data_IF_110753956697
#
_entry.id   IF_110753956697
#
_cell.length_a   1.000
_cell.length_b   1.000
_cell.length_c   1.000
_cell.angle_alpha   90.00
_cell.angle_beta   90.00
_cell.angle_gamma   90.00
#
_symmetry.space_group_name_H-M   'P 1'
#
loop_
_entity.id
_entity.type
_entity.pdbx_description
1 polymer ?
#
# COMPACT_ATOMS: atom_id res chain seq x y z
N UNK A 1 1.06 3.23 -2.37
CA UNK A 1 -0.23 3.62 -1.21
C UNK A 1 1.20 3.70 -0.42
N UNK A 2 2.61 2.78 -0.13
CA UNK A 2 3.68 3.79 0.34
C UNK A 2 3.58 5.35 0.33
N UNK A 3 3.54 5.73 -0.72
CA UNK A 3 3.89 7.08 -1.83
C UNK A 3 2.76 8.30 -0.68
N UNK A 4 1.48 7.42 -0.45
CA UNK A 4 0.25 8.55 0.61
C UNK A 4 1.07 7.99 2.16
N UNK A 5 0.72 7.26 2.57
CA UNK A 5 1.73 6.78 3.65
C UNK A 5 3.11 7.63 4.75
N UNK A 6 4.06 7.28 3.01
CA UNK A 6 5.45 8.19 3.64
C UNK A 6 5.17 9.58 3.10
N UNK A 7 4.08 10.37 2.58
CA UNK A 7 4.00 11.68 2.40
C UNK A 7 3.12 12.15 4.33
N UNK A 8 2.66 11.54 5.02
CA UNK A 8 2.34 11.69 6.14
C UNK A 8 3.08 11.11 7.32
N UNK A 9 4.17 9.97 6.91
CA UNK A 9 4.58 9.28 8.11
C UNK A 9 6.11 9.60 8.01
N UNK A 10 6.79 9.95 6.61
CA UNK A 10 8.33 9.84 6.14
C UNK A 10 8.03 8.42 5.75
N UNK A 11 9.57 8.36 5.09
CA UNK A 11 10.01 7.33 4.96
C UNK A 11 9.79 5.79 5.76
N UNK A 12 9.38 5.00 5.59
CA UNK A 12 8.87 3.55 5.72
C UNK A 12 10.21 2.70 6.06
N UNK A 13 10.51 1.99 7.50
CA UNK A 13 11.74 0.66 7.64
C UNK A 13 11.23 -0.31 6.39
N UNK A 14 12.64 -0.71 5.89
CA UNK A 14 12.54 -1.87 4.94
C UNK A 14 11.66 -2.69 5.55
N UNK A 15 11.46 -3.04 6.67
CA UNK A 15 10.75 -4.65 7.30
C UNK A 15 9.53 -4.59 7.05
N UNK A 16 9.07 -3.02 6.83
CA UNK A 16 7.33 -2.79 6.89
C UNK A 16 7.40 -2.86 5.13
N UNK A 17 7.99 -2.21 4.20
CA UNK A 17 8.06 -2.11 2.84
C UNK A 17 8.38 -3.34 2.28
N UNK A 18 9.40 -4.46 2.86
CA UNK A 18 9.11 -5.27 2.48
C UNK A 18 7.79 -6.94 3.21
N UNK A 19 7.04 -6.52 4.20
CA UNK A 19 6.18 -7.16 4.49
C UNK A 19 5.30 -7.95 3.71
N UNK A 20 5.10 -7.36 2.68
CA UNK A 20 4.44 -8.15 1.39
C UNK A 20 5.22 -8.40 0.03
N UNK A 21 6.32 -8.58 0.37
CA UNK A 21 6.77 -9.39 -0.44
C UNK A 21 6.40 -10.26 -1.34
N UNK A 22 6.53 -10.65 -2.86
CA UNK A 22 5.80 -12.28 -3.39
C UNK A 22 6.75 -13.27 -2.81
N UNK A 23 8.12 -13.14 -2.90
CA UNK A 23 8.91 -14.21 -2.70
C UNK A 23 8.80 -14.67 -1.43
N UNK A 24 8.92 -13.94 -0.38
CA UNK A 24 8.72 -14.21 0.92
C UNK A 24 7.46 -14.98 1.26
N UNK A 25 6.34 -14.30 0.55
CA UNK A 25 5.04 -15.56 0.34
C UNK A 25 5.33 -16.55 -0.09
N UNK A 26 6.05 -17.05 -0.55
CA UNK A 26 6.41 -18.24 -1.85
C UNK A 26 7.51 -19.34 -0.88
N UNK A 27 8.08 -18.77 -0.25
CA UNK A 27 9.44 -19.52 0.88
C UNK A 27 8.47 -20.20 1.52
N UNK A 28 7.62 -19.34 2.66
CA UNK A 28 6.27 -19.74 3.24
C UNK A 28 5.64 -20.87 3.18
N UNK A 29 5.31 -20.62 1.81
CA UNK A 29 4.21 -21.40 1.28
C UNK A 29 5.34 -22.93 0.96
N UNK A 30 6.53 -22.98 0.56
CA UNK A 30 7.14 -24.07 0.37
C UNK A 30 7.94 -25.02 1.72
N UNK A 31 8.22 -23.60 2.66
CA UNK A 31 8.27 -24.40 4.17
C UNK A 31 7.45 -25.03 4.77
N UNK A 32 5.96 -24.54 4.40
CA UNK A 32 4.72 -25.40 4.59
C UNK A 32 4.07 -26.77 3.84
N UNK A 33 5.41 -26.96 3.30
CA UNK A 33 5.26 -28.53 2.69
C UNK A 33 4.37 -27.95 1.18
N UNK A 34 3.53 -27.24 0.31
CA UNK A 34 2.98 -27.09 -0.36
C UNK A 34 3.97 -26.66 -1.50
N UNK A 35 3.70 -27.04 -2.67
CA UNK A 35 4.14 -26.78 -3.98
C UNK A 35 3.48 -25.51 -4.63
N UNK A 36 4.22 -24.37 -5.00
CA UNK A 36 3.82 -23.57 -6.03
C UNK A 36 3.95 -23.51 -6.79
N UNK A 37 2.91 -23.62 -7.52
CA UNK A 37 2.39 -23.58 -9.05
C UNK A 37 2.84 -22.56 -9.99
N UNK A 38 2.37 -20.94 -9.34
CA UNK A 38 2.19 -19.86 -10.34
C UNK A 38 2.45 -18.84 -8.98
N UNK A 39 3.57 -17.42 -9.15
CA UNK A 39 3.12 -16.69 -8.74
C UNK A 39 3.20 -15.25 -9.40
N UNK A 40 2.10 -14.48 -9.41
CA UNK A 40 1.94 -13.32 -10.26
C UNK A 40 2.12 -12.00 -9.08
N UNK A 41 2.84 -10.87 -9.56
CA UNK A 41 2.90 -9.83 -9.03
C UNK A 41 2.45 -8.64 -9.88
N UNK A 42 1.66 -8.11 -9.46
CA UNK A 42 1.00 -6.63 -9.81
C UNK A 42 0.91 -5.21 -9.09
N UNK A 43 1.39 -4.14 -9.94
CA UNK A 43 1.62 -3.05 -9.40
C UNK A 43 0.85 -2.04 -10.08
N UNK A 44 0.11 -1.38 -9.51
CA UNK A 44 -1.59 -0.61 -10.13
C UNK A 44 -1.67 0.57 -9.40
N UNK A 45 -1.92 1.58 -10.67
CA UNK A 45 -2.19 2.44 -9.91
C UNK A 45 -3.59 3.27 -9.45
N UNK A 46 -3.35 3.73 -8.42
CA UNK A 46 -4.18 4.70 -7.87
C UNK A 46 -4.07 6.13 -7.61
N UNK A 47 -5.15 7.04 -7.91
CA UNK A 47 -5.44 8.06 -8.22
C UNK A 47 -6.45 9.07 -6.94
N UNK A 48 -5.41 10.35 -6.42
CA UNK A 48 -6.95 11.06 -5.78
C UNK A 48 -6.91 12.22 -6.06
N UNK A 49 -8.03 12.93 -6.58
CA UNK A 49 -8.42 14.06 -7.92
C UNK A 49 -8.65 14.76 -6.76
N UNK A 50 -8.96 14.96 -5.09
CA UNK A 50 -9.43 15.72 -4.37
C UNK A 50 -8.90 15.28 -2.52
N UNK A 51 -8.64 16.37 -2.33
CA UNK A 51 -7.86 16.13 -0.65
C UNK A 51 -9.49 15.23 0.37
N UNK A 52 -10.61 15.81 -0.22
CA UNK A 52 -11.91 14.87 0.26
C UNK A 52 -11.49 14.11 0.47
N UNK A 53 -11.50 13.07 -0.98
CA UNK A 53 -11.19 11.39 -1.20
C UNK A 53 -10.09 11.08 -0.09
N UNK A 54 -8.50 11.70 -0.51
CA UNK A 54 -7.70 11.22 0.64
C UNK A 54 -8.09 11.46 2.13
N UNK A 55 -8.87 12.12 2.13
CA UNK A 55 -9.04 12.06 3.67
C UNK A 55 -10.47 11.26 4.29
N UNK A 56 -11.22 10.93 2.90
CA UNK A 56 -12.37 9.65 3.30
C UNK A 56 -11.42 8.93 3.34
N UNK A 57 -10.65 8.35 2.36
CA UNK A 57 -9.50 7.29 2.45
C UNK A 57 -9.02 6.73 3.73
N UNK A 58 -8.40 7.81 3.85
CA UNK A 58 -7.66 7.68 5.32
C UNK A 58 -8.27 7.34 6.29
N UNK A 59 -9.74 7.92 6.49
CA UNK A 59 -10.80 7.73 7.82
C UNK A 59 -11.03 6.47 8.09
N UNK A 60 -11.11 5.53 6.43
CA UNK A 60 -11.82 4.10 5.96
C UNK A 60 -10.43 3.07 6.40
N UNK A 61 -9.28 3.67 6.08
CA UNK A 61 -8.03 2.31 5.58
C UNK A 61 -7.14 2.84 6.63
N UNK A 62 -8.20 3.05 8.18
CA UNK A 62 -7.32 3.17 9.02
C UNK A 62 -5.82 2.83 9.74
N UNK A 63 -5.29 1.48 9.04
CA UNK A 63 -4.01 1.22 9.10
C UNK A 63 -2.78 2.20 8.50
N UNK A 64 -3.31 2.87 7.34
CA UNK A 64 -2.86 3.53 6.52
C UNK A 64 -1.47 4.42 7.35
N UNK A 65 -2.11 5.34 7.67
CA UNK A 65 -1.47 6.28 8.88
C UNK A 65 -2.16 6.09 9.99
N UNK A 66 -1.62 5.53 10.92
CA UNK A 66 -2.34 4.94 12.58
C UNK A 66 -2.44 6.07 13.07
N UNK A 67 -3.68 6.92 13.39
CA UNK A 67 -3.99 7.51 14.88
C UNK A 67 -4.51 8.97 14.02
N UNK A 68 -4.43 8.67 12.10
CA UNK A 68 -4.89 9.81 11.28
C UNK A 68 -6.07 10.89 11.92
N UNK A 69 -6.30 11.89 12.34
CA UNK A 69 -6.66 12.90 12.10
C UNK A 69 -6.85 14.26 11.33
N UNK A 70 -7.95 14.63 10.72
CA UNK A 70 -8.00 16.47 10.12
C UNK A 70 -7.12 17.31 10.39
N UNK A 71 -7.31 17.03 12.30
CA UNK A 71 -6.63 18.65 13.29
C UNK A 71 -5.03 18.13 12.73
N UNK A 72 -4.55 17.57 13.57
CA UNK A 72 -3.33 16.83 13.34
C UNK A 72 -2.40 16.72 12.25
N UNK A 73 -2.96 16.65 10.86
CA UNK A 73 -2.39 16.74 9.71
C UNK A 73 -2.96 17.94 8.97
N UNK A 74 -3.46 18.57 9.58
CA UNK A 74 -3.77 19.67 8.58
C UNK A 74 -2.74 20.48 7.36
N UNK A 75 -1.86 20.93 7.83
CA UNK A 75 -0.94 21.65 7.01
C UNK A 75 -0.57 20.72 5.94
N UNK A 76 -0.18 19.13 6.09
CA UNK A 76 0.45 18.26 5.28
C UNK A 76 -0.92 18.05 4.09
N UNK A 77 -1.96 18.46 4.47
CA UNK A 77 -3.29 17.87 4.25
C UNK A 77 -3.77 19.29 2.80
N UNK A 78 -3.37 20.11 3.64
CA UNK A 78 -3.28 21.93 2.75
C UNK A 78 -1.85 21.66 1.78
N UNK A 79 -1.16 20.89 2.21
CA UNK A 79 0.15 21.48 0.94
C UNK A 79 -0.02 19.93 -0.05
N UNK A 80 -1.02 18.81 0.19
CA UNK A 80 -1.49 17.90 -1.01
C UNK A 80 -2.71 18.75 -1.64
N UNK A 81 -3.58 18.70 -0.86
CA UNK A 81 -4.69 19.99 -1.66
C UNK A 81 -4.36 20.93 -3.48
N UNK A 82 -3.07 21.61 -2.89
CA UNK A 82 -2.23 22.01 -3.64
C UNK A 82 -1.45 21.97 -4.61
N UNK A 83 -1.02 20.52 -4.20
CA UNK A 83 0.08 19.98 -5.17
C UNK A 83 -1.59 18.79 -5.92
N UNK A 84 -2.21 18.41 -5.39
CA UNK A 84 -3.01 17.66 -6.40
C UNK A 84 -4.13 19.01 -7.36
N UNK A 85 -4.70 20.16 -6.87
CA UNK A 85 -5.04 20.88 -7.88
C UNK A 85 -3.88 21.71 -8.96
N UNK A 86 -2.57 21.78 -8.77
CA UNK A 86 -1.71 22.20 -9.48
C UNK A 86 -1.05 20.71 -10.89
N UNK A 87 -1.39 19.33 -10.24
CA UNK A 87 -0.51 18.37 -10.89
C UNK A 87 -1.71 17.55 -11.63
N UNK A 88 -3.34 17.68 -10.85
CA UNK A 88 -3.87 16.85 -11.38
C UNK A 88 -4.96 15.58 -10.46
N UNK A 89 -4.00 15.34 -10.05
CA UNK A 89 -3.94 13.84 -9.16
C UNK A 89 -2.53 13.87 -8.19
N UNK A 90 -3.04 13.25 -7.22
CA UNK A 90 -2.02 12.42 -5.80
C UNK A 90 -1.61 10.87 -6.70
N UNK A 91 -0.33 10.50 -6.84
CA UNK A 91 -0.72 9.24 -7.27
C UNK A 91 -0.11 8.44 -6.47
N UNK A 92 -0.48 7.19 -6.27
CA UNK A 92 -0.20 6.39 -4.73
C UNK A 92 0.10 4.68 -6.37
N UNK A 93 0.62 3.60 -5.56
CA UNK A 93 0.56 2.83 -6.56
C UNK A 93 0.37 1.26 -5.45
N UNK A 94 -0.74 0.67 -5.23
CA UNK A 94 -0.80 -0.79 -4.26
C UNK A 94 -0.27 -1.97 -5.86
N UNK A 95 0.35 -2.84 -4.56
CA UNK A 95 1.27 -4.18 -4.79
C UNK A 95 0.08 -5.32 -4.39
N UNK A 96 -0.25 -6.11 -5.36
CA UNK A 96 -0.54 -7.22 -5.20
C UNK A 96 0.07 -8.44 -5.92
N UNK A 97 -0.29 -9.70 -5.10
CA UNK A 97 0.33 -10.58 -6.07
C UNK A 97 -0.92 -12.21 -5.86
N UNK A 98 -0.89 -12.77 -6.65
CA UNK A 98 -1.48 -14.07 -6.62
C UNK A 98 -0.86 -15.40 -6.66
N UNK A 99 -0.94 -16.58 -5.56
CA UNK A 99 -0.23 -17.14 -5.81
C UNK A 99 -1.01 -18.42 -5.64
N UNK A 100 -0.79 -19.43 -6.79
CA UNK A 100 -1.18 -20.76 -6.75
C UNK A 100 -0.80 -21.41 -6.10
N UNK A 101 -0.64 -22.46 -5.36
CA UNK A 101 -0.23 -23.73 -4.45
C UNK A 101 -1.00 -24.71 -4.53
N UNK A 102 -0.33 -25.83 -4.78
CA UNK A 102 -0.73 -27.63 -4.09
C UNK A 102 -0.02 -28.12 -3.19
N UNK A 103 -1.04 -28.86 -2.56
CA UNK A 103 -0.38 -30.25 -1.72
C UNK A 103 -0.12 -31.34 -2.48
N UNK A 104 1.31 -31.61 -2.41
CA UNK A 104 2.23 -32.70 -3.20
C UNK A 104 1.85 -34.05 -2.86
N UNK A 105 1.06 -34.63 -4.04
CA UNK A 105 0.89 -35.82 -4.16
C UNK A 105 2.14 -36.84 -3.98
N UNK A 106 2.22 -37.56 -2.76
CA UNK A 106 3.05 -38.47 -2.18
C UNK A 106 2.70 -39.74 -3.15
#
# INVERSE_FOLDING_TARGET
MFELVEYFLGSQPEEVRRARHPEDARRDAEAAGLEVVALRHETLRTEFFDIGAVVYFLRKVVWMVPGFTVEQYRERLRELDRRIRREGAFVAHTTRFLIEARKPVV
#
